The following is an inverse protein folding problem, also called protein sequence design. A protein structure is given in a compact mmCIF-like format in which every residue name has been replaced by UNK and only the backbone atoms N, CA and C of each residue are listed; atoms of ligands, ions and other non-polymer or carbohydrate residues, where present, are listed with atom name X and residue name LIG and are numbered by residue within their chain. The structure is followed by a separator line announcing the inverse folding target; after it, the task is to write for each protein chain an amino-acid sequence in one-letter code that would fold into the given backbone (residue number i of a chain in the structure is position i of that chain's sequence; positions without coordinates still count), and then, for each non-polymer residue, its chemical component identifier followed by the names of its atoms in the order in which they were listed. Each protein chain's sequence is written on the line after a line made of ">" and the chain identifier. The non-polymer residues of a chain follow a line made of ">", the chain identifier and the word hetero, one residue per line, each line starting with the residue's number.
data_IF_005364923588
#
_entry.id   IF_005364923588
#
_cell.length_a   1.000
_cell.length_b   1.000
_cell.length_c   1.000
_cell.angle_alpha   90.00
_cell.angle_beta   90.00
_cell.angle_gamma   90.00
#
_symmetry.space_group_name_H-M   'P 1'
#
loop_
_entity.id
_entity.type
_entity.pdbx_description
1 polymer ?
#
# COMPACT_ATOMS: atom_id res chain seq x y z
N UNK A 1 19.89 -29.93 -1.34
CA UNK A 1 18.30 -30.18 -1.69
C UNK A 1 17.63 -29.18 -2.22
N UNK A 2 17.34 -29.34 -3.77
CA UNK A 2 16.18 -28.11 -4.12
C UNK A 2 14.81 -28.39 -3.22
N UNK A 3 14.10 -27.40 -2.95
CA UNK A 3 12.88 -27.01 -2.50
C UNK A 3 11.99 -27.97 -3.56
N UNK A 4 10.92 -28.16 -3.33
CA UNK A 4 9.90 -28.46 -3.86
C UNK A 4 8.96 -27.73 -4.00
N UNK A 5 8.63 -27.45 -5.17
CA UNK A 5 7.01 -26.47 -5.69
C UNK A 5 6.21 -26.50 -4.83
N UNK A 6 5.67 -27.38 -3.50
CA UNK A 6 4.95 -27.22 -2.52
C UNK A 6 5.52 -26.84 -1.44
N UNK A 7 6.73 -26.15 -1.03
CA UNK A 7 7.03 -25.73 0.09
C UNK A 7 7.42 -23.86 -0.75
N UNK A 8 7.05 -24.06 -1.96
CA UNK A 8 6.85 -22.28 -2.17
C UNK A 8 5.55 -21.78 -2.46
N UNK A 9 4.37 -23.42 -2.19
CA UNK A 9 3.13 -22.46 -2.51
C UNK A 9 2.57 -22.49 -0.97
N UNK A 10 3.08 -23.23 0.23
CA UNK A 10 2.85 -23.37 1.15
C UNK A 10 3.43 -21.79 2.24
N UNK A 11 5.47 -21.31 1.66
CA UNK A 11 5.78 -19.68 1.81
C UNK A 11 4.54 -19.05 1.28
N UNK A 12 4.30 -18.98 0.49
CA UNK A 12 3.33 -17.92 -0.21
C UNK A 12 1.92 -17.77 0.21
N UNK A 13 1.32 -18.81 0.54
CA UNK A 13 0.28 -18.71 1.67
C UNK A 13 0.69 -18.24 2.81
N UNK A 14 1.31 -18.67 3.67
CA UNK A 14 2.22 -18.31 4.93
C UNK A 14 2.10 -16.74 4.61
N UNK A 15 2.63 -16.28 4.09
CA UNK A 15 2.70 -14.24 3.39
C UNK A 15 1.49 -13.54 3.67
N UNK A 16 1.14 -14.48 2.56
CA UNK A 16 -0.46 -14.01 2.68
C UNK A 16 -1.08 -13.58 3.68
N UNK A 17 -1.11 -14.98 4.71
CA UNK A 17 -2.38 -15.05 5.89
C UNK A 17 -1.21 -13.78 6.73
N UNK A 18 -0.09 -13.75 7.04
CA UNK A 18 0.59 -12.77 7.68
C UNK A 18 0.21 -11.35 7.32
N UNK A 19 0.08 -10.77 6.23
CA UNK A 19 -0.06 -10.20 5.69
C UNK A 19 -2.15 -9.42 5.81
N UNK A 20 -2.42 -10.45 5.60
CA UNK A 20 -4.55 -10.07 6.12
C UNK A 20 -4.59 -10.16 7.30
N UNK A 21 -3.41 -10.84 8.50
CA UNK A 21 -3.81 -10.14 9.74
C UNK A 21 -2.93 -8.91 10.05
N UNK A 22 -2.51 -8.76 9.94
CA UNK A 22 -1.48 -7.15 9.63
C UNK A 22 -2.68 -6.11 9.21
N UNK A 23 -3.31 -6.90 8.55
CA UNK A 23 -4.61 -5.94 7.28
C UNK A 23 -5.21 -5.75 8.38
N UNK A 24 -5.93 -6.92 8.93
CA UNK A 24 -7.33 -7.28 9.84
C UNK A 24 -6.67 -5.93 11.27
N UNK A 25 -5.63 -5.91 11.60
CA UNK A 25 -5.50 -5.75 12.96
C UNK A 25 -5.22 -4.08 12.90
N UNK A 26 -5.35 -3.30 11.27
CA UNK A 26 -4.44 -1.95 11.18
C UNK A 26 -3.57 -1.73 11.40
N UNK A 27 -2.74 -2.88 11.33
CA UNK A 27 -0.96 -2.75 11.67
C UNK A 27 -0.25 -1.98 10.37
N UNK A 28 -0.22 -0.39 10.12
CA UNK A 28 0.30 -0.23 9.01
C UNK A 28 1.93 0.10 8.92
N UNK A 29 1.82 0.00 10.40
CA UNK A 29 3.42 0.35 10.44
C UNK A 29 4.08 -1.32 10.48
N UNK A 30 3.89 -2.31 10.70
CA UNK A 30 4.18 -3.54 10.30
C UNK A 30 4.17 -3.71 9.02
N UNK A 31 2.80 -3.66 8.83
CA UNK A 31 2.31 -3.89 7.74
C UNK A 31 3.31 -3.16 6.06
N UNK A 32 4.12 -1.84 6.34
CA UNK A 32 4.92 -1.01 5.73
C UNK A 32 6.49 -2.03 5.63
N UNK A 33 6.83 -2.55 7.33
CA UNK A 33 8.07 -3.50 7.25
C UNK A 33 8.21 -4.33 6.84
N UNK A 34 7.20 -5.02 6.58
CA UNK A 34 6.49 -6.86 6.39
C UNK A 34 7.15 -6.10 4.75
N UNK A 35 6.60 -5.30 4.21
CA UNK A 35 6.50 -4.99 2.50
C UNK A 35 7.84 -4.19 2.54
N UNK A 36 8.69 -3.78 3.29
CA UNK A 36 9.91 -3.59 2.85
C UNK A 36 10.95 -3.98 3.19
N UNK A 37 10.63 -5.57 3.32
CA UNK A 37 12.44 -6.57 2.56
C UNK A 37 12.50 -6.60 1.70
N UNK A 38 12.04 -5.58 0.63
CA UNK A 38 12.85 -5.51 -1.19
C UNK A 38 12.52 -4.21 -1.28
N UNK A 39 12.30 -2.95 -0.85
CA UNK A 39 11.46 -1.55 -1.27
C UNK A 39 12.83 -0.61 -1.63
N UNK A 40 13.47 -0.61 -0.30
CA UNK A 40 14.70 0.14 -0.35
C UNK A 40 15.83 -0.09 -1.27
N UNK A 41 16.01 -1.61 -1.48
CA UNK A 41 17.08 -2.23 -2.20
C UNK A 41 17.33 -1.55 -3.71
N UNK A 42 16.37 -0.88 -4.06
CA UNK A 42 15.71 -1.11 -5.81
C UNK A 42 15.38 0.31 -6.22
N UNK A 43 15.21 1.67 -5.28
CA UNK A 43 15.04 3.00 -6.30
C UNK A 43 15.32 3.39 -7.35
N UNK A 44 16.49 2.35 -7.73
CA UNK A 44 17.30 2.78 -9.30
C UNK A 44 16.63 1.47 -9.86
N UNK A 45 15.80 0.59 -9.86
CA UNK A 45 14.99 -0.31 -10.91
C UNK A 45 13.69 0.48 -11.25
N UNK A 46 13.81 0.63 -13.02
CA UNK A 46 12.70 0.65 -13.41
C UNK A 46 11.06 0.50 -13.09
N UNK A 47 10.88 -0.82 -12.89
CA UNK A 47 10.06 -1.92 -12.03
C UNK A 47 9.24 -0.88 -11.04
N UNK A 48 10.39 -0.79 -10.14
CA UNK A 48 9.73 -0.31 -8.70
C UNK A 48 9.33 1.56 -9.07
N UNK A 49 10.32 2.17 -9.96
CA UNK A 49 9.64 3.08 -10.13
C UNK A 49 8.24 3.12 -11.12
N UNK A 50 7.80 2.16 -12.28
CA UNK A 50 6.76 2.79 -12.52
C UNK A 50 5.56 1.98 -11.35
N UNK A 51 6.16 0.35 -11.13
CA UNK A 51 4.67 -0.23 -10.38
C UNK A 51 4.77 0.67 -8.66
N UNK A 52 5.16 1.20 -8.19
CA UNK A 52 5.24 2.17 -6.91
C UNK A 52 5.14 3.30 -6.93
N UNK A 53 6.26 3.90 -7.62
CA UNK A 53 5.99 5.65 -7.23
C UNK A 53 4.97 6.14 -8.15
N UNK A 54 5.40 5.49 -9.72
CA UNK A 54 4.21 6.05 -10.60
C UNK A 54 2.68 6.08 -10.22
N UNK A 55 2.60 5.05 -10.06
CA UNK A 55 1.22 4.41 -9.53
C UNK A 55 0.43 5.06 -8.37
N UNK A 56 1.70 4.78 -7.30
CA UNK A 56 1.22 5.65 -6.47
C UNK A 56 0.82 7.25 -6.30
N UNK A 57 1.81 8.03 -7.24
CA UNK A 57 1.39 9.30 -8.14
C UNK A 57 0.01 9.42 -8.22
N UNK A 58 -0.15 8.40 -9.36
CA UNK A 58 -1.23 8.54 -10.47
C UNK A 58 -2.89 8.36 -9.15
N UNK A 59 -2.38 7.62 -8.40
CA UNK A 59 -3.41 7.60 -7.66
C UNK A 59 -3.56 8.65 -6.46
N UNK A 60 -3.13 9.49 -6.08
CA UNK A 60 -2.63 10.33 -5.49
C UNK A 60 -3.68 11.39 -6.10
N UNK A 61 -3.00 11.38 -7.23
CA UNK A 61 -3.63 12.65 -8.60
C UNK A 61 -5.23 12.61 -8.10
N UNK A 62 -5.29 10.75 -8.31
CA UNK A 62 -7.26 10.88 -8.86
C UNK A 62 -7.87 11.27 -7.78
N UNK A 63 -7.35 10.45 -6.66
CA UNK A 63 -8.22 11.02 -4.93
C UNK A 63 -8.28 12.69 -5.00
N UNK A 64 -7.32 13.31 -5.12
CA UNK A 64 -7.47 14.72 -5.32
C UNK A 64 -7.97 15.16 -6.38
N UNK A 65 -8.45 15.04 -7.61
CA UNK A 65 -9.43 15.08 -8.69
C UNK A 65 -11.02 14.87 -7.97
N UNK A 66 -11.24 13.86 -7.38
CA UNK A 66 -12.41 13.24 -6.56
C UNK A 66 -12.24 14.22 -5.36
N UNK A 67 -11.72 14.36 -4.37
CA UNK A 67 -12.09 15.52 -3.27
C UNK A 67 -11.97 16.82 -3.84
N UNK A 68 -12.12 17.45 -4.76
CA UNK A 68 -11.58 18.84 -5.40
C UNK A 68 -13.50 18.90 -6.18
N UNK A 69 -14.27 17.79 -6.19
CA UNK A 69 -15.26 17.79 -6.63
C UNK A 69 -16.47 18.63 -6.69
N UNK A 70 -17.12 19.56 -7.46
CA UNK A 70 -17.66 20.52 -7.12
C UNK A 70 -19.32 20.48 -6.10
N UNK A 71 -20.00 18.91 -6.12
CA UNK A 71 -20.74 18.49 -5.51
C UNK A 71 -20.67 17.98 -4.29
N UNK A 72 -18.91 17.89 -4.05
CA UNK A 72 -18.76 17.41 -2.62
C UNK A 72 -19.57 15.78 -2.59
N UNK A 73 -18.92 15.39 -3.21
CA UNK A 73 -19.39 14.18 -2.74
C UNK A 73 -18.77 12.92 -2.37
N UNK A 74 -19.14 11.97 -1.27
CA UNK A 74 -18.27 11.16 -0.96
C UNK A 74 -17.84 10.18 -1.79
N UNK A 75 -16.26 9.89 -2.10
CA UNK A 75 -16.07 8.51 -2.99
C UNK A 75 -15.35 7.58 -1.68
N UNK A 76 -15.50 6.03 -2.03
CA UNK A 76 -14.98 5.25 -1.93
C UNK A 76 -14.29 4.60 -2.67
N UNK A 77 -12.56 4.83 -2.57
CA UNK A 77 -11.76 4.05 -3.35
C UNK A 77 -10.64 2.91 -2.97
N UNK A 78 -10.57 1.52 -3.63
CA UNK A 78 -9.76 0.68 -3.19
C UNK A 78 -8.92 0.29 -4.38
N UNK A 79 -7.42 0.14 -3.41
CA UNK A 79 -6.32 0.20 -4.00
C UNK A 79 -5.67 -0.98 -3.41
N UNK A 80 -4.66 -1.69 -3.75
CA UNK A 80 -4.13 -2.55 -2.86
C UNK A 80 -3.32 -2.38 -2.07
N UNK A 81 -2.99 -2.93 -1.09
CA UNK A 81 -2.68 -2.51 0.18
C UNK A 81 -0.98 -1.61 0.05
N UNK A 82 -0.47 -2.85 -0.32
CA UNK A 82 0.81 -1.78 -0.08
C UNK A 82 1.25 -0.20 -1.34
N UNK A 83 0.16 -0.16 -1.59
CA UNK A 83 0.10 1.08 -1.91
C UNK A 83 -0.03 1.89 -1.19
N UNK A 84 -0.70 1.89 0.35
CA UNK A 84 -1.15 2.36 1.24
C UNK A 84 -0.23 3.37 2.22
N UNK A 85 1.07 2.32 2.12
CA UNK A 85 1.87 2.13 3.23
C UNK A 85 3.25 2.99 2.67
N UNK A 86 4.74 3.22 3.74
CA UNK A 86 5.88 3.72 3.15
C UNK A 86 5.69 5.24 2.66
N UNK A 87 6.48 5.79 2.58
CA UNK A 87 6.91 7.44 2.46
C UNK A 87 6.51 7.97 1.60
N UNK A 88 6.12 7.01 0.14
CA UNK A 88 5.77 7.99 -0.99
C UNK A 88 4.33 7.07 -0.91
N UNK A 89 4.01 6.13 -0.45
CA UNK A 89 2.72 5.93 -0.12
C UNK A 89 1.33 6.44 -0.59
N UNK A 90 0.40 6.33 -0.30
CA UNK A 90 -0.86 7.03 -0.76
C UNK A 90 -1.49 7.71 0.74
N UNK A 91 -1.20 7.33 2.05
CA UNK A 91 -1.69 7.69 2.65
C UNK A 91 -0.43 9.12 3.30
N UNK A 92 0.65 8.69 3.29
CA UNK A 92 1.56 9.85 3.55
C UNK A 92 1.86 10.90 2.75
N UNK A 93 1.83 10.48 1.30
CA UNK A 93 1.70 11.47 0.27
C UNK A 93 1.00 12.73 0.35
N UNK A 94 -0.88 12.33 0.51
CA UNK A 94 -1.93 12.98 0.82
C UNK A 94 -1.77 13.43 2.26
N UNK A 95 -1.26 13.10 3.55
CA UNK A 95 -0.76 13.95 4.48
C UNK A 95 0.13 15.19 4.36
N UNK A 96 0.91 14.74 3.37
CA UNK A 96 2.33 15.44 3.10
C UNK A 96 1.63 17.03 2.17
N UNK A 97 0.57 16.73 1.80
CA UNK A 97 0.00 17.69 0.75
C UNK A 97 -1.07 18.47 1.35
N UNK A 98 -1.25 17.93 2.63
CA UNK A 98 -2.27 19.26 4.05
C UNK A 98 -3.39 18.44 4.34
N UNK A 99 -3.81 17.34 3.86
CA UNK A 99 -5.24 16.44 3.67
C UNK A 99 -5.54 15.93 5.43
N UNK A 100 -6.21 15.43 5.69
CA UNK A 100 -6.62 14.89 6.90
C UNK A 100 -6.87 13.84 6.48
N UNK A 101 -6.06 12.82 7.13
CA UNK A 101 -6.40 11.81 7.06
C UNK A 101 -6.44 10.68 8.37
N UNK A 102 -7.40 9.86 8.48
CA UNK A 102 -8.58 9.22 9.56
C UNK A 102 -8.17 7.86 9.15
N UNK A 103 -7.28 6.64 9.69
CA UNK A 103 -7.66 5.34 10.06
C UNK A 103 -8.78 5.08 11.01
N UNK A 104 -10.24 4.49 10.31
CA UNK A 104 -10.99 4.27 10.89
C UNK A 104 -10.98 2.81 11.07
N UNK A 105 -10.89 2.50 12.46
CA UNK A 105 -11.08 0.98 13.00
C UNK A 105 -12.16 0.72 13.38
N UNK A 106 -12.90 -0.52 13.18
CA UNK A 106 -13.87 -1.24 14.12
C UNK A 106 -13.33 -1.56 15.32
N UNK A 107 -13.93 -1.18 16.46
CA UNK A 107 -13.52 -1.80 17.94
C UNK A 107 -14.59 -3.26 18.47
#
# INVERSE_FOLDING_TARGET
>A
VEAKPEDHLQDAEQVVEYMLDLWKQGNALEFERFLDTTKEAEENNEFNQKFWLERDKNMVNKIEEFLADEENNTYFVVVGAGHLVGKTGVIQTLKDKGYQVEQVIEH
#
